data_IF_848209366594
#
_entry.id   IF_848209366594
#
_cell.length_a   1.000
_cell.length_b   1.000
_cell.length_c   1.000
_cell.angle_alpha   90.00
_cell.angle_beta   90.00
_cell.angle_gamma   90.00
#
_symmetry.space_group_name_H-M   'P 1'
#
loop_
_entity.id
_entity.type
_entity.pdbx_description
1 polymer ?
2 non-polymer ?
3 non-polymer ?
4 non-polymer ?
5 water ?
#
# COMPACT_ATOMS: atom_id res chain seq x y z
N UNK A 14 -29.52 -5.48 2.97
CA UNK A 14 -29.33 -4.18 3.68
C UNK A 14 -28.06 -3.43 3.26
N UNK A 15 -26.91 -4.12 3.28
CA UNK A 15 -25.60 -3.52 2.93
C UNK A 15 -25.59 -2.88 1.53
N UNK A 16 -24.77 -1.84 1.37
CA UNK A 16 -24.66 -1.09 0.12
C UNK A 16 -23.74 -1.83 -0.87
N UNK A 17 -24.27 -2.17 -2.07
CA UNK A 17 -23.47 -2.92 -3.04
C UNK A 17 -22.76 -2.01 -4.05
N UNK A 18 -21.88 -2.61 -4.85
CA UNK A 18 -21.18 -1.92 -5.94
C UNK A 18 -20.37 -0.70 -5.54
N UNK A 19 -19.78 -0.77 -4.34
CA UNK A 19 -19.01 0.35 -3.77
C UNK A 19 -19.78 1.66 -3.85
N UNK A 20 -21.11 1.57 -3.71
CA UNK A 20 -21.96 2.74 -3.65
C UNK A 20 -22.30 3.37 -5.00
N UNK A 21 -22.07 2.66 -6.10
CA UNK A 21 -22.35 3.20 -7.43
C UNK A 21 -23.85 3.32 -7.76
N UNK A 22 -24.68 2.60 -7.01
CA UNK A 22 -26.13 2.66 -7.16
C UNK A 22 -26.80 3.53 -6.10
N UNK A 23 -25.99 4.09 -5.21
CA UNK A 23 -26.49 4.83 -4.04
C UNK A 23 -27.25 6.09 -4.43
N UNK A 24 -28.37 6.33 -3.76
CA UNK A 24 -29.21 7.50 -4.03
C UNK A 24 -29.66 8.24 -2.77
N UNK A 25 -28.96 8.00 -1.66
CA UNK A 25 -29.29 8.67 -0.41
C UNK A 25 -28.74 10.09 -0.28
N UNK A 26 -28.85 10.63 0.94
CA UNK A 26 -28.58 12.03 1.21
C UNK A 26 -27.33 12.29 2.09
N UNK A 27 -26.47 11.29 2.27
CA UNK A 27 -25.27 11.49 3.09
C UNK A 27 -24.40 12.55 2.43
N UNK A 28 -24.03 13.57 3.20
CA UNK A 28 -23.40 14.77 2.67
C UNK A 28 -22.26 15.28 3.54
N UNK A 29 -21.69 14.39 4.36
CA UNK A 29 -20.46 14.67 5.13
C UNK A 29 -19.56 13.52 4.91
N UNK A 30 -18.25 13.80 4.96
CA UNK A 30 -17.25 12.76 4.85
C UNK A 30 -17.04 12.09 6.20
N UNK A 31 -16.26 11.02 6.17
CA UNK A 31 -15.96 10.21 7.36
C UNK A 31 -15.36 11.05 8.47
N UNK A 32 -14.80 12.19 8.09
CA UNK A 32 -14.03 12.99 9.04
C UNK A 32 -14.73 14.32 9.32
N UNK A 33 -16.02 14.36 9.03
CA UNK A 33 -16.87 15.50 9.38
C UNK A 33 -16.80 16.68 8.44
N UNK A 34 -16.22 16.48 7.25
CA UNK A 34 -16.13 17.57 6.27
C UNK A 34 -17.43 17.68 5.46
N UNK A 35 -18.09 18.85 5.47
CA UNK A 35 -19.32 19.03 4.67
C UNK A 35 -19.00 18.90 3.19
N UNK A 36 -19.80 18.12 2.48
CA UNK A 36 -19.61 17.98 1.03
C UNK A 36 -19.92 19.30 0.36
N UNK A 37 -19.23 19.61 -0.73
CA UNK A 37 -19.61 20.77 -1.51
C UNK A 37 -20.61 20.29 -2.55
N UNK A 38 -21.46 21.22 -3.01
CA UNK A 38 -22.48 20.90 -4.01
C UNK A 38 -21.78 20.58 -5.32
N UNK A 39 -22.23 19.51 -5.98
CA UNK A 39 -21.61 19.04 -7.22
C UNK A 39 -21.54 20.09 -8.32
N UNK A 40 -22.56 20.97 -8.35
CA UNK A 40 -22.57 22.10 -9.29
C UNK A 40 -21.73 23.33 -8.86
N UNK A 41 -21.18 23.29 -7.64
CA UNK A 41 -20.53 24.47 -7.02
C UNK A 41 -19.30 25.03 -7.73
N UNK A 42 -18.79 26.15 -7.19
CA UNK A 42 -17.72 26.97 -7.81
C UNK A 42 -16.51 26.22 -8.38
N UNK A 43 -15.75 25.53 -7.52
CA UNK A 43 -14.62 24.70 -7.99
C UNK A 43 -15.01 23.22 -8.16
N UNK A 44 -16.32 22.98 -8.30
CA UNK A 44 -16.84 21.67 -8.65
C UNK A 44 -17.31 21.65 -10.11
N UNK A 45 -17.23 22.81 -10.76
CA UNK A 45 -17.61 22.97 -12.17
C UNK A 45 -16.57 23.70 -13.02
N UNK A 46 -15.71 24.48 -12.36
CA UNK A 46 -14.67 25.26 -13.05
C UNK A 46 -13.28 24.62 -12.95
N UNK A 47 -13.09 23.74 -11.96
CA UNK A 47 -11.85 22.99 -11.77
C UNK A 47 -12.15 21.54 -11.36
N UNK A 48 -13.24 20.99 -11.90
CA UNK A 48 -13.67 19.61 -11.64
C UNK A 48 -14.49 19.02 -12.80
N UNK A 49 -14.11 19.35 -14.04
CA UNK A 49 -14.75 18.79 -15.23
C UNK A 49 -13.74 18.07 -16.16
N UNK A 50 -12.44 18.24 -15.89
CA UNK A 50 -11.38 17.50 -16.58
C UNK A 50 -11.50 15.98 -16.39
N UNK A 51 -12.21 15.57 -15.35
CA UNK A 51 -12.39 14.16 -15.01
C UNK A 51 -13.59 13.54 -15.71
N UNK A 52 -13.42 12.32 -16.21
CA UNK A 52 -14.46 11.63 -16.96
C UNK A 52 -15.39 10.85 -16.03
N UNK A 53 -16.63 11.32 -15.93
CA UNK A 53 -17.64 10.74 -15.05
C UNK A 53 -18.62 9.84 -15.81
N UNK A 54 -19.30 8.97 -15.08
CA UNK A 54 -20.37 8.12 -15.62
C UNK A 54 -21.74 8.78 -15.39
N UNK A 55 -22.46 9.05 -16.48
CA UNK A 55 -23.72 9.79 -16.44
C UNK A 55 -24.87 9.09 -15.71
N UNK A 56 -24.86 7.75 -15.71
CA UNK A 56 -25.85 6.96 -14.96
C UNK A 56 -25.87 7.28 -13.46
N UNK A 57 -24.75 7.79 -12.94
CA UNK A 57 -24.68 8.28 -11.57
C UNK A 57 -25.17 9.72 -11.55
N UNK A 58 -25.99 10.03 -10.55
CA UNK A 58 -26.68 11.31 -10.49
C UNK A 58 -26.09 12.23 -9.44
N UNK A 59 -25.50 13.32 -9.90
CA UNK A 59 -24.73 14.20 -9.03
C UNK A 59 -25.66 15.24 -8.43
N UNK A 60 -26.32 14.83 -7.36
CA UNK A 60 -27.46 15.57 -6.80
C UNK A 60 -27.01 16.41 -5.61
N UNK A 61 -27.38 17.69 -5.61
CA UNK A 61 -27.09 18.62 -4.51
C UNK A 61 -25.65 18.48 -4.04
N UNK A 62 -25.45 18.19 -2.76
CA UNK A 62 -24.12 17.87 -2.23
C UNK A 62 -24.01 16.42 -1.67
N UNK A 63 -24.67 15.47 -2.33
CA UNK A 63 -24.72 14.11 -1.80
C UNK A 63 -23.53 13.23 -2.24
N UNK A 64 -23.00 12.43 -1.33
CA UNK A 64 -21.91 11.53 -1.67
C UNK A 64 -22.33 10.61 -2.80
N UNK A 65 -21.42 10.41 -3.76
CA UNK A 65 -21.71 9.65 -4.97
C UNK A 65 -20.41 9.05 -5.43
N UNK A 66 -20.49 8.00 -6.24
CA UNK A 66 -19.31 7.37 -6.81
C UNK A 66 -19.41 7.39 -8.33
N UNK A 67 -19.06 8.52 -8.94
CA UNK A 67 -19.26 8.64 -10.37
C UNK A 67 -18.07 8.18 -11.23
N UNK A 68 -16.97 7.79 -10.60
CA UNK A 68 -15.75 7.50 -11.35
C UNK A 68 -15.21 6.09 -11.12
N UNK A 69 -16.06 5.17 -10.66
CA UNK A 69 -15.67 3.77 -10.42
C UNK A 69 -14.60 3.60 -9.34
N UNK A 70 -14.64 4.46 -8.33
CA UNK A 70 -13.66 4.45 -7.25
C UNK A 70 -13.90 3.23 -6.38
N UNK A 71 -12.94 2.30 -6.36
CA UNK A 71 -13.07 1.09 -5.55
C UNK A 71 -13.25 1.37 -4.06
N UNK A 72 -12.81 2.55 -3.62
CA UNK A 72 -12.96 2.95 -2.22
C UNK A 72 -14.40 3.27 -1.89
N UNK A 73 -15.14 3.87 -2.83
CA UNK A 73 -16.57 4.06 -2.64
C UNK A 73 -17.01 5.48 -2.91
N UNK A 74 -18.18 5.85 -2.38
CA UNK A 74 -18.72 7.20 -2.58
C UNK A 74 -17.83 8.25 -1.94
N UNK A 75 -17.82 9.42 -2.56
CA UNK A 75 -17.02 10.55 -2.12
C UNK A 75 -17.67 11.86 -2.50
N UNK A 76 -17.09 12.96 -2.04
CA UNK A 76 -17.57 14.27 -2.46
C UNK A 76 -16.44 15.25 -2.33
N UNK A 77 -16.54 16.33 -3.10
CA UNK A 77 -15.66 17.49 -2.98
C UNK A 77 -15.84 18.18 -1.63
N UNK A 78 -14.73 18.68 -1.08
CA UNK A 78 -14.75 19.40 0.18
C UNK A 78 -13.97 20.72 0.05
N UNK A 79 -14.30 21.68 0.91
CA UNK A 79 -13.55 22.94 1.02
C UNK A 79 -12.05 22.67 1.18
N UNK A 80 -11.24 23.56 0.60
CA UNK A 80 -9.80 23.47 0.67
C UNK A 80 -9.26 23.94 -0.66
N UNK A 81 -8.27 23.21 -1.18
CA UNK A 81 -7.70 23.49 -2.49
C UNK A 81 -8.62 22.92 -3.57
N UNK A 82 -8.60 23.53 -4.78
CA UNK A 82 -9.35 23.03 -5.94
C UNK A 82 -9.17 21.52 -6.20
N UNK A 83 -10.27 20.77 -6.14
CA UNK A 83 -10.22 19.32 -6.34
C UNK A 83 -10.15 18.50 -5.06
N UNK A 84 -10.04 19.16 -3.92
CA UNK A 84 -10.06 18.46 -2.63
C UNK A 84 -11.35 17.69 -2.45
N UNK A 85 -11.24 16.50 -1.89
CA UNK A 85 -12.35 15.58 -1.70
C UNK A 85 -12.10 14.61 -0.52
N UNK A 86 -13.18 13.97 -0.06
CA UNK A 86 -13.09 12.93 0.97
C UNK A 86 -14.10 11.84 0.69
N UNK A 87 -13.99 10.73 1.39
CA UNK A 87 -14.93 9.63 1.27
C UNK A 87 -15.97 9.67 2.39
N UNK A 88 -17.15 9.15 2.10
CA UNK A 88 -18.28 9.11 3.04
C UNK A 88 -18.52 7.73 3.64
N UNK A 89 -19.14 7.70 4.81
CA UNK A 89 -19.28 6.46 5.57
C UNK A 89 -20.57 5.71 5.25
N UNK A 90 -20.49 4.75 4.33
CA UNK A 90 -21.61 3.86 4.02
C UNK A 90 -21.29 2.43 4.43
N UNK A 91 -22.33 1.67 4.75
CA UNK A 91 -22.18 0.29 5.18
C UNK A 91 -22.10 -0.65 3.97
N UNK A 92 -20.96 -0.61 3.29
CA UNK A 92 -20.71 -1.45 2.11
C UNK A 92 -20.79 -2.93 2.41
N UNK A 93 -21.28 -3.70 1.44
CA UNK A 93 -21.28 -5.15 1.59
C UNK A 93 -19.84 -5.63 1.80
N UNK A 94 -19.65 -6.54 2.74
CA UNK A 94 -18.33 -7.13 2.95
C UNK A 94 -17.93 -7.86 1.65
N UNK A 95 -16.72 -7.59 1.18
CA UNK A 95 -16.25 -8.15 -0.09
C UNK A 95 -14.98 -8.98 0.09
N UNK A 96 -15.10 -10.28 -0.16
CA UNK A 96 -13.95 -11.17 -0.07
C UNK A 96 -13.17 -11.05 -1.37
N UNK A 97 -12.18 -10.17 -1.36
CA UNK A 97 -11.29 -10.00 -2.51
C UNK A 97 -10.53 -11.30 -2.75
N UNK A 98 -10.22 -11.97 -1.64
CA UNK A 98 -9.55 -13.27 -1.68
C UNK A 98 -10.56 -14.35 -2.05
N UNK A 99 -10.66 -14.57 -3.35
CA UNK A 99 -11.68 -15.45 -3.91
C UNK A 99 -11.18 -16.90 -4.05
N UNK A 119 6.64 -11.28 -24.75
CA UNK A 119 5.91 -10.07 -24.22
C UNK A 119 5.36 -10.29 -22.80
N UNK A 120 4.85 -9.21 -22.20
CA UNK A 120 4.28 -9.26 -20.84
C UNK A 120 3.03 -8.35 -20.70
N UNK A 121 1.84 -8.97 -20.81
CA UNK A 121 0.54 -8.25 -20.87
C UNK A 121 0.23 -7.33 -19.67
N UNK A 122 0.41 -6.04 -19.89
CA UNK A 122 0.12 -5.00 -18.90
C UNK A 122 -0.24 -3.71 -19.63
N UNK A 123 -1.23 -2.99 -19.10
CA UNK A 123 -1.60 -1.67 -19.61
C UNK A 123 -1.68 -0.59 -18.52
N UNK A 124 -1.23 0.61 -18.90
CA UNK A 124 -1.01 1.74 -17.96
C UNK A 124 -2.26 2.54 -17.57
N UNK A 125 -2.51 2.58 -16.26
CA UNK A 125 -3.67 3.24 -15.69
C UNK A 125 -3.51 4.76 -15.46
N UNK A 126 -2.28 5.20 -15.16
CA UNK A 126 -2.05 6.58 -14.75
C UNK A 126 -1.46 7.41 -15.88
N UNK A 127 -1.63 8.74 -15.80
CA UNK A 127 -0.98 9.67 -16.72
C UNK A 127 0.51 9.78 -16.38
N UNK A 128 1.39 9.33 -17.30
CA UNK A 128 2.84 9.40 -17.07
C UNK A 128 3.30 10.79 -16.69
N UNK A 129 2.63 11.82 -17.21
CA UNK A 129 3.04 13.21 -16.94
C UNK A 129 2.85 13.63 -15.48
N UNK A 130 1.93 12.97 -14.77
CA UNK A 130 1.75 13.20 -13.31
C UNK A 130 2.27 12.04 -12.46
N UNK A 131 2.20 10.82 -13.01
CA UNK A 131 2.68 9.65 -12.27
C UNK A 131 4.20 9.58 -12.30
N UNK A 132 4.77 10.16 -13.35
CA UNK A 132 6.18 9.95 -13.67
C UNK A 132 6.27 8.73 -14.55
N UNK A 133 7.50 8.34 -14.89
CA UNK A 133 7.67 7.15 -15.70
C UNK A 133 7.84 5.93 -14.81
N UNK A 134 7.71 4.74 -15.41
CA UNK A 134 7.89 3.49 -14.67
C UNK A 134 6.74 2.51 -14.70
N UNK A 135 5.54 2.96 -15.04
CA UNK A 135 4.39 2.08 -14.95
C UNK A 135 4.42 0.93 -15.97
N UNK A 136 4.66 1.26 -17.25
CA UNK A 136 4.71 0.26 -18.32
C UNK A 136 5.65 -0.91 -18.03
N UNK A 137 6.74 -0.60 -17.35
CA UNK A 137 7.77 -1.59 -17.06
C UNK A 137 7.77 -2.10 -15.60
N UNK A 138 6.81 -1.66 -14.80
CA UNK A 138 6.76 -1.98 -13.36
C UNK A 138 6.83 -3.49 -13.10
N UNK A 139 7.40 -3.83 -11.95
CA UNK A 139 7.40 -5.21 -11.46
C UNK A 139 8.25 -6.20 -12.24
N UNK A 140 9.10 -5.71 -13.14
CA UNK A 140 10.06 -6.55 -13.88
C UNK A 140 11.49 -6.17 -13.49
N UNK A 141 12.10 -6.97 -12.62
CA UNK A 141 13.39 -6.65 -12.02
C UNK A 141 14.53 -6.83 -13.01
N UNK A 142 15.40 -5.82 -13.11
CA UNK A 142 16.49 -5.89 -14.09
C UNK A 142 17.37 -7.09 -13.88
N UNK A 143 17.58 -7.49 -12.63
CA UNK A 143 18.48 -8.62 -12.37
C UNK A 143 17.82 -10.01 -12.37
N UNK A 144 16.50 -10.06 -12.55
CA UNK A 144 15.81 -11.35 -12.52
C UNK A 144 14.92 -11.57 -13.73
N UNK A 145 13.71 -11.01 -13.72
CA UNK A 145 12.79 -11.23 -14.83
C UNK A 145 13.38 -10.83 -16.20
N UNK A 146 14.10 -9.71 -16.24
CA UNK A 146 14.68 -9.22 -17.49
C UNK A 146 15.82 -10.07 -18.06
N UNK A 147 16.46 -10.87 -17.20
CA UNK A 147 17.48 -11.85 -17.61
C UNK A 147 16.94 -13.30 -17.60
N UNK A 148 15.62 -13.46 -17.43
CA UNK A 148 14.98 -14.78 -17.36
C UNK A 148 15.64 -15.63 -16.25
N UNK A 149 16.03 -14.97 -15.16
CA UNK A 149 16.57 -15.67 -14.01
C UNK A 149 15.52 -15.57 -12.90
N UNK A 150 15.33 -16.68 -12.21
CA UNK A 150 14.42 -16.72 -11.08
C UNK A 150 15.20 -16.47 -9.81
N UNK A 151 14.63 -15.68 -8.90
CA UNK A 151 15.21 -15.58 -7.57
C UNK A 151 15.06 -16.90 -6.81
N UNK A 152 15.78 -17.03 -5.72
CA UNK A 152 15.94 -18.29 -5.01
C UNK A 152 14.70 -18.91 -4.36
N UNK A 153 13.67 -18.11 -4.11
CA UNK A 153 12.47 -18.60 -3.45
C UNK A 153 11.13 -18.25 -4.15
N UNK A 154 11.14 -17.68 -5.35
CA UNK A 154 9.86 -17.27 -5.97
C UNK A 154 8.92 -18.42 -6.32
N UNK A 155 9.47 -19.57 -6.73
CA UNK A 155 8.62 -20.74 -7.00
C UNK A 155 7.81 -21.15 -5.78
N UNK A 156 8.38 -20.94 -4.59
CA UNK A 156 7.71 -21.19 -3.33
C UNK A 156 6.33 -20.49 -3.21
N UNK A 157 6.17 -19.35 -3.89
CA UNK A 157 4.94 -18.57 -3.80
C UNK A 157 3.69 -19.24 -4.37
N UNK A 158 3.92 -20.17 -5.29
CA UNK A 158 2.83 -20.81 -5.98
C UNK A 158 2.66 -22.27 -5.52
N UNK A 159 3.28 -22.61 -4.40
CA UNK A 159 3.22 -23.98 -3.90
C UNK A 159 2.48 -24.07 -2.58
N UNK A 160 1.57 -25.03 -2.49
CA UNK A 160 0.84 -25.30 -1.24
C UNK A 160 1.82 -25.71 -0.16
N UNK A 161 1.56 -25.27 1.07
CA UNK A 161 2.41 -25.61 2.20
C UNK A 161 2.18 -27.08 2.55
N UNK A 162 3.10 -27.91 2.05
CA UNK A 162 3.11 -29.39 2.17
C UNK A 162 3.10 -29.89 3.62
N UNK A 163 2.72 -29.00 4.54
CA UNK A 163 3.15 -29.06 5.93
C UNK A 163 4.69 -29.13 5.84
N UNK A 164 5.33 -29.91 6.72
CA UNK A 164 6.78 -30.14 6.61
C UNK A 164 7.64 -28.89 6.72
N UNK A 165 8.76 -28.88 6.00
CA UNK A 165 9.73 -27.78 6.07
C UNK A 165 9.23 -26.45 5.50
N UNK A 166 9.65 -25.40 6.19
CA UNK A 166 9.38 -24.03 5.84
C UNK A 166 10.72 -23.46 5.40
N UNK A 167 10.70 -22.65 4.35
CA UNK A 167 11.86 -21.85 3.99
C UNK A 167 11.84 -20.55 4.81
N UNK A 168 12.74 -20.45 5.78
CA UNK A 168 12.77 -19.29 6.68
C UNK A 168 13.31 -18.03 6.01
N UNK A 169 13.06 -16.88 6.64
CA UNK A 169 13.63 -15.61 6.21
C UNK A 169 15.15 -15.65 6.11
N UNK A 170 15.69 -15.04 5.07
CA UNK A 170 17.13 -15.04 4.88
C UNK A 170 17.53 -13.71 4.26
N UNK A 171 18.82 -13.56 3.93
CA UNK A 171 19.32 -12.37 3.27
C UNK A 171 18.76 -12.34 1.87
N UNK A 172 18.25 -11.19 1.44
CA UNK A 172 17.80 -11.02 0.07
C UNK A 172 18.97 -11.14 -0.91
N UNK A 173 18.67 -11.53 -2.13
CA UNK A 173 19.69 -11.46 -3.17
C UNK A 173 19.74 -9.99 -3.64
N UNK A 174 20.91 -9.60 -4.13
CA UNK A 174 21.11 -8.32 -4.77
C UNK A 174 20.05 -8.18 -5.86
N UNK A 175 19.30 -7.09 -5.81
CA UNK A 175 18.37 -6.74 -6.89
C UNK A 175 17.02 -7.41 -6.79
N UNK A 176 16.81 -8.16 -5.70
CA UNK A 176 15.61 -8.97 -5.49
C UNK A 176 14.35 -8.18 -5.24
N UNK A 177 14.51 -6.97 -4.72
CA UNK A 177 13.41 -6.14 -4.29
C UNK A 177 13.76 -4.67 -4.59
N UNK A 178 13.97 -4.35 -5.87
CA UNK A 178 14.48 -3.01 -6.23
C UNK A 178 13.45 -1.86 -6.01
N UNK A 179 12.25 -2.18 -5.54
CA UNK A 179 11.24 -1.17 -5.12
C UNK A 179 11.30 -0.84 -3.64
N UNK A 180 12.23 -1.47 -2.91
CA UNK A 180 12.38 -1.24 -1.47
C UNK A 180 12.80 0.20 -1.20
N UNK A 181 12.09 0.89 -0.32
CA UNK A 181 12.43 2.26 0.08
C UNK A 181 12.55 2.31 1.62
N UNK A 182 13.57 3.02 2.11
CA UNK A 182 13.73 3.30 3.54
C UNK A 182 13.27 4.73 3.87
N UNK A 183 12.44 4.89 4.89
CA UNK A 183 12.08 6.19 5.39
C UNK A 183 12.86 6.54 6.65
N UNK A 184 13.61 7.64 6.57
CA UNK A 184 14.43 8.13 7.68
C UNK A 184 13.93 9.40 8.28
N UNK A 185 14.21 9.52 9.56
CA UNK A 185 14.06 10.78 10.24
C UNK A 185 15.35 11.54 9.93
N UNK A 186 15.22 12.80 9.51
CA UNK A 186 16.36 13.65 9.15
C UNK A 186 17.30 13.91 10.33
N UNK A 187 16.74 14.26 11.49
CA UNK A 187 17.51 14.73 12.64
C UNK A 187 16.79 14.47 13.96
N UNK A 188 17.35 13.62 14.84
CA UNK A 188 18.52 12.76 14.59
C UNK A 188 18.21 11.74 13.51
N UNK A 189 19.19 11.43 12.66
CA UNK A 189 18.98 10.42 11.62
C UNK A 189 18.72 9.03 12.21
N UNK A 190 17.61 8.44 11.80
CA UNK A 190 17.11 7.23 12.42
C UNK A 190 16.14 6.61 11.43
N UNK A 191 16.27 5.30 11.22
CA UNK A 191 15.31 4.60 10.37
C UNK A 191 13.95 4.54 11.06
N UNK A 192 12.93 5.01 10.36
CA UNK A 192 11.58 5.09 10.91
C UNK A 192 10.67 3.97 10.40
N UNK A 193 10.79 3.65 9.10
CA UNK A 193 9.77 2.86 8.40
C UNK A 193 10.26 2.37 7.04
N UNK A 194 9.54 1.39 6.50
CA UNK A 194 9.67 0.99 5.11
C UNK A 194 8.63 1.71 4.26
N UNK A 195 8.77 1.54 2.95
CA UNK A 195 7.87 2.12 1.97
C UNK A 195 8.23 1.45 0.65
N UNK A 196 7.54 1.81 -0.42
CA UNK A 196 7.72 1.14 -1.69
C UNK A 196 7.64 2.10 -2.86
N UNK A 197 8.47 1.85 -3.87
CA UNK A 197 8.51 2.68 -5.07
C UNK A 197 7.49 2.22 -6.10
N UNK A 198 6.55 3.09 -6.45
CA UNK A 198 5.56 2.73 -7.46
C UNK A 198 5.76 3.42 -8.83
N UNK A 199 6.63 4.43 -8.88
CA UNK A 199 7.06 5.08 -10.13
C UNK A 199 8.44 5.72 -9.86
N UNK A 200 8.88 6.62 -10.74
CA UNK A 200 10.16 7.31 -10.50
C UNK A 200 10.07 8.39 -9.40
N UNK A 201 8.88 8.59 -8.83
CA UNK A 201 8.51 9.86 -8.22
C UNK A 201 7.50 9.73 -7.06
N UNK A 202 6.78 8.61 -7.04
CA UNK A 202 5.79 8.35 -6.01
C UNK A 202 6.12 7.12 -5.21
N UNK A 203 5.80 7.17 -3.92
CA UNK A 203 6.14 6.13 -2.96
C UNK A 203 4.96 5.88 -2.01
N UNK A 204 4.69 4.62 -1.69
CA UNK A 204 3.59 4.27 -0.77
C UNK A 204 4.15 3.82 0.56
N UNK A 205 3.52 4.24 1.66
CA UNK A 205 3.87 3.73 2.99
C UNK A 205 2.60 3.70 3.88
N UNK A 206 2.71 3.33 5.15
CA UNK A 206 1.57 3.45 6.10
C UNK A 206 1.42 4.85 6.68
N UNK A 207 0.19 5.32 6.74
CA UNK A 207 -0.08 6.62 7.38
C UNK A 207 0.52 6.70 8.79
N UNK A 208 0.50 5.62 9.56
CA UNK A 208 1.00 5.68 10.94
C UNK A 208 2.51 5.91 11.03
N UNK A 209 3.22 5.78 9.90
CA UNK A 209 4.64 6.16 9.81
C UNK A 209 4.86 7.67 9.91
N UNK A 210 3.88 8.43 9.42
CA UNK A 210 3.92 9.89 9.40
C UNK A 210 3.10 10.55 10.50
N UNK A 211 1.94 10.00 10.81
CA UNK A 211 1.01 10.58 11.78
C UNK A 211 0.48 9.50 12.70
N UNK A 212 0.93 9.52 13.95
CA UNK A 212 0.45 8.59 14.93
C UNK A 212 0.54 9.21 16.34
N UNK A 213 -0.50 9.96 16.73
CA UNK A 213 -0.54 10.66 18.02
C UNK A 213 -0.32 9.82 19.27
N UNK A 214 -0.74 8.52 19.28
CA UNK A 214 -0.37 7.75 20.47
C UNK A 214 1.13 7.73 20.78
N UNK A 215 1.97 7.74 19.73
CA UNK A 215 3.43 7.80 19.90
C UNK A 215 4.03 9.19 19.65
N UNK A 216 3.19 10.21 19.67
CA UNK A 216 3.58 11.61 19.44
C UNK A 216 4.29 11.79 18.10
N UNK A 217 3.75 11.14 17.08
CA UNK A 217 4.36 11.16 15.77
C UNK A 217 3.55 12.08 14.89
N UNK A 218 4.16 13.18 14.46
CA UNK A 218 3.55 14.06 13.46
C UNK A 218 4.61 14.65 12.51
N UNK A 219 5.04 13.85 11.53
CA UNK A 219 6.08 14.28 10.59
C UNK A 219 5.52 15.04 9.39
N UNK A 220 6.19 16.15 9.06
CA UNK A 220 5.91 16.90 7.83
C UNK A 220 7.06 16.61 6.85
N UNK A 221 6.94 17.15 5.63
CA UNK A 221 7.82 16.81 4.52
C UNK A 221 9.28 17.04 4.86
N UNK A 222 9.55 18.12 5.59
CA UNK A 222 10.89 18.52 5.92
C UNK A 222 11.52 17.82 7.13
N UNK A 223 10.79 16.90 7.77
CA UNK A 223 11.34 16.13 8.88
C UNK A 223 12.02 14.84 8.38
N UNK A 224 11.84 14.54 7.09
CA UNK A 224 12.12 13.20 6.55
C UNK A 224 13.03 13.16 5.35
N UNK A 225 13.58 11.97 5.09
CA UNK A 225 14.23 11.67 3.83
C UNK A 225 14.01 10.21 3.52
N UNK A 226 14.30 9.81 2.29
CA UNK A 226 14.21 8.42 1.91
C UNK A 226 15.47 7.98 1.20
N UNK A 227 15.83 6.72 1.38
CA UNK A 227 16.91 6.13 0.62
C UNK A 227 16.39 4.94 -0.15
N UNK A 228 16.83 4.82 -1.38
CA UNK A 228 16.32 3.85 -2.32
C UNK A 228 17.53 3.13 -2.91
N UNK A 229 17.33 1.87 -3.28
CA UNK A 229 18.38 1.03 -3.84
C UNK A 229 19.23 0.35 -2.80
N UNK A 230 18.78 0.34 -1.55
CA UNK A 230 19.65 -0.14 -0.46
C UNK A 230 19.51 -1.62 -0.14
N UNK A 231 20.59 -2.18 0.35
CA UNK A 231 20.63 -3.59 0.71
C UNK A 231 21.12 -3.66 2.16
N UNK A 232 22.18 -2.91 2.43
CA UNK A 232 22.78 -2.83 3.76
C UNK A 232 22.12 -1.71 4.54
N UNK A 233 21.90 -1.92 5.83
CA UNK A 233 21.26 -0.90 6.68
C UNK A 233 22.28 0.11 7.19
N UNK A 234 23.54 -0.31 7.30
CA UNK A 234 24.56 0.42 8.05
C UNK A 234 25.78 0.85 7.21
N UNK A 235 25.90 0.31 6.00
CA UNK A 235 27.03 0.60 5.13
C UNK A 235 26.57 1.51 3.98
N UNK A 236 27.35 2.57 3.71
CA UNK A 236 27.05 3.40 2.57
C UNK A 236 27.32 2.60 1.30
N UNK A 237 26.35 2.53 0.42
CA UNK A 237 26.51 1.73 -0.80
C UNK A 237 26.87 2.56 -2.04
N UNK A 238 28.16 2.92 -2.15
CA UNK A 238 28.70 3.80 -3.21
C UNK A 238 28.13 3.42 -4.56
N UNK A 239 27.73 4.42 -5.35
CA UNK A 239 27.29 4.21 -6.74
C UNK A 239 25.97 3.44 -6.90
N UNK A 240 25.34 3.10 -5.79
CA UNK A 240 24.15 2.26 -5.83
C UNK A 240 22.95 2.96 -5.19
N UNK A 241 23.02 3.24 -3.90
CA UNK A 241 21.90 3.85 -3.18
C UNK A 241 21.58 5.29 -3.63
N UNK A 242 20.34 5.70 -3.40
CA UNK A 242 19.94 7.07 -3.72
C UNK A 242 19.20 7.69 -2.56
N UNK A 243 19.52 8.95 -2.30
CA UNK A 243 18.84 9.69 -1.25
C UNK A 243 17.89 10.68 -1.90
N UNK A 244 16.80 11.00 -1.20
CA UNK A 244 15.87 11.95 -1.75
C UNK A 244 15.08 12.66 -0.66
N UNK A 245 14.71 13.90 -0.98
CA UNK A 245 13.78 14.71 -0.20
C UNK A 245 12.35 14.40 -0.59
N UNK A 246 11.44 14.74 0.31
CA UNK A 246 10.03 14.59 -0.02
C UNK A 246 9.45 15.95 -0.30
N UNK A 247 8.71 16.05 -1.41
CA UNK A 247 8.04 17.30 -1.77
C UNK A 247 6.66 17.39 -1.15
N UNK A 248 5.97 16.26 -1.06
CA UNK A 248 4.59 16.25 -0.61
C UNK A 248 4.16 14.91 0.00
N UNK A 249 3.34 14.98 1.05
CA UNK A 249 2.76 13.80 1.69
C UNK A 249 1.23 13.89 1.64
N UNK A 250 0.58 12.82 1.20
CA UNK A 250 -0.88 12.74 1.23
C UNK A 250 -1.24 11.55 2.13
N UNK A 251 -1.73 11.86 3.32
CA UNK A 251 -2.36 10.87 4.20
C UNK A 251 -3.69 10.52 3.55
N UNK A 252 -4.04 9.24 3.50
CA UNK A 252 -5.36 8.82 2.98
C UNK A 252 -6.52 9.51 3.71
N UNK A 253 -7.47 10.06 2.96
CA UNK A 253 -8.56 10.80 3.62
C UNK A 253 -9.44 9.99 4.58
N UNK A 254 -9.38 8.66 4.48
CA UNK A 254 -10.11 7.78 5.40
C UNK A 254 -9.27 7.33 6.60
N UNK A 255 -7.98 7.62 6.56
CA UNK A 255 -7.11 7.25 7.68
C UNK A 255 -7.70 7.59 9.05
N UNK A 256 -7.84 6.56 9.87
CA UNK A 256 -8.33 6.74 11.21
C UNK A 256 -7.59 5.79 12.12
N UNK A 257 -6.57 6.30 12.81
CA UNK A 257 -5.80 5.50 13.76
C UNK A 257 -6.63 5.06 14.95
N UNK A 258 -7.76 5.75 15.17
CA UNK A 258 -8.63 5.43 16.31
C UNK A 258 -9.25 4.04 16.21
N UNK A 259 -9.64 3.64 15.00
CA UNK A 259 -10.34 2.36 14.81
C UNK A 259 -9.44 1.38 14.08
N UNK A 260 -8.49 0.83 14.82
CA UNK A 260 -7.60 -0.20 14.30
C UNK A 260 -6.88 0.17 12.98
N UNK A 261 -6.27 1.35 12.96
CA UNK A 261 -5.47 1.79 11.81
C UNK A 261 -6.24 1.68 10.49
N UNK A 262 -7.48 2.16 10.52
CA UNK A 262 -8.31 2.16 9.34
C UNK A 262 -7.65 2.99 8.24
N UNK A 263 -7.56 2.42 7.04
CA UNK A 263 -6.92 3.03 5.87
C UNK A 263 -5.53 3.60 6.15
N UNK A 264 -4.72 2.78 6.81
CA UNK A 264 -3.37 3.13 7.23
C UNK A 264 -2.48 3.24 5.98
N UNK A 265 -2.72 4.29 5.19
CA UNK A 265 -2.09 4.48 3.89
C UNK A 265 -1.61 5.94 3.69
N UNK A 266 -0.41 6.08 3.15
CA UNK A 266 0.09 7.37 2.68
C UNK A 266 0.91 7.28 1.39
N UNK A 267 0.77 8.34 0.58
CA UNK A 267 1.46 8.47 -0.69
C UNK A 267 2.41 9.66 -0.53
N UNK A 268 3.64 9.53 -1.02
CA UNK A 268 4.64 10.55 -0.81
C UNK A 268 5.27 10.84 -2.14
N UNK A 269 5.48 12.12 -2.43
CA UNK A 269 6.11 12.49 -3.69
C UNK A 269 7.57 12.85 -3.48
N UNK A 270 8.46 12.25 -4.28
CA UNK A 270 9.88 12.64 -4.27
C UNK A 270 10.08 14.04 -4.85
N UNK A 271 10.91 14.84 -4.19
CA UNK A 271 11.31 16.14 -4.68
C UNK A 271 12.09 16.05 -6.00
N UNK A 272 12.83 14.97 -6.20
CA UNK A 272 13.53 14.70 -7.45
C UNK A 272 13.32 13.24 -7.88
N UNK A 273 12.78 13.03 -9.09
CA UNK A 273 12.59 11.68 -9.57
C UNK A 273 13.89 10.89 -9.46
N UNK A 274 13.79 9.64 -9.02
CA UNK A 274 14.94 8.74 -8.90
C UNK A 274 15.25 8.05 -10.26
N UNK A 275 16.55 7.88 -10.57
CA UNK A 275 16.96 7.22 -11.80
C UNK A 275 16.89 5.72 -11.58
N UNK A 276 16.25 5.00 -12.51
CA UNK A 276 16.16 3.53 -12.42
C UNK A 276 17.50 2.86 -12.70
N UNK A 277 17.68 1.64 -12.19
CA UNK A 277 18.93 0.89 -12.35
C UNK A 277 18.69 -0.60 -12.14
N UNK A 278 19.75 -1.38 -12.09
CA UNK A 278 19.64 -2.79 -11.70
C UNK A 278 19.09 -2.93 -10.29
N UNK A 279 19.19 -1.85 -9.51
CA UNK A 279 18.89 -1.84 -8.06
C UNK A 279 17.66 -1.03 -7.65
N UNK A 280 17.16 -0.23 -8.60
CA UNK A 280 16.06 0.67 -8.34
C UNK A 280 15.09 0.54 -9.51
N UNK A 281 13.87 0.10 -9.19
CA UNK A 281 12.82 -0.20 -10.16
C UNK A 281 11.50 -0.29 -9.41
N UNK A 282 10.42 0.22 -10.02
CA UNK A 282 9.12 0.22 -9.33
C UNK A 282 8.36 -1.12 -9.37
N UNK A 283 7.53 -1.35 -8.34
CA UNK A 283 6.59 -2.46 -8.28
C UNK A 283 5.22 -2.05 -8.89
N UNK A 284 4.44 -3.02 -9.35
CA UNK A 284 3.11 -2.72 -9.95
C UNK A 284 2.04 -2.61 -8.88
N UNK A 285 1.02 -1.82 -9.16
CA UNK A 285 -0.17 -1.79 -8.30
C UNK A 285 -1.37 -2.51 -8.96
N UNK A 286 -2.10 -3.31 -8.16
CA UNK A 286 -3.21 -4.10 -8.65
C UNK A 286 -4.55 -3.41 -8.46
N UNK A 287 -5.45 -3.66 -9.41
CA UNK A 287 -6.84 -3.33 -9.24
C UNK A 287 -7.54 -4.54 -8.60
N UNK A 288 -8.86 -4.51 -8.53
CA UNK A 288 -9.59 -5.61 -7.90
C UNK A 288 -9.46 -6.90 -8.69
N UNK A 289 -9.57 -6.84 -10.00
CA UNK A 289 -9.42 -8.04 -10.84
C UNK A 289 -8.05 -8.71 -10.67
N UNK A 290 -6.99 -7.90 -10.69
CA UNK A 290 -5.62 -8.39 -10.58
C UNK A 290 -5.36 -8.97 -9.19
N UNK A 291 -5.91 -8.34 -8.16
CA UNK A 291 -5.79 -8.80 -6.79
C UNK A 291 -6.42 -10.18 -6.64
N UNK A 292 -7.62 -10.34 -7.19
CA UNK A 292 -8.31 -11.62 -7.21
C UNK A 292 -7.44 -12.68 -7.88
N UNK A 293 -6.92 -12.37 -9.05
CA UNK A 293 -6.06 -13.32 -9.78
C UNK A 293 -4.79 -13.72 -9.02
N UNK A 294 -4.17 -12.76 -8.32
CA UNK A 294 -3.00 -13.02 -7.48
C UNK A 294 -3.31 -13.95 -6.30
N UNK A 295 -4.38 -13.67 -5.59
CA UNK A 295 -4.80 -14.52 -4.48
C UNK A 295 -5.37 -15.87 -4.90
N UNK A 296 -5.97 -15.94 -6.09
CA UNK A 296 -6.47 -17.21 -6.58
C UNK A 296 -5.31 -18.13 -6.97
N UNK A 297 -4.27 -17.60 -7.60
CA UNK A 297 -3.15 -18.43 -8.04
C UNK A 297 -2.08 -18.67 -6.95
N UNK A 298 -1.82 -17.69 -6.09
CA UNK A 298 -0.73 -17.84 -5.13
C UNK A 298 -1.13 -18.40 -3.78
N UNK A 299 -0.21 -19.08 -3.12
CA UNK A 299 -0.45 -19.45 -1.74
C UNK A 299 0.16 -18.46 -0.81
N UNK A 300 1.24 -17.82 -1.28
CA UNK A 300 2.06 -16.99 -0.43
C UNK A 300 2.36 -15.65 -1.05
N UNK A 301 2.61 -14.66 -0.18
CA UNK A 301 3.17 -13.39 -0.61
C UNK A 301 4.52 -13.24 0.05
N UNK A 302 5.19 -12.12 -0.21
CA UNK A 302 6.55 -11.94 0.24
C UNK A 302 6.73 -10.63 0.97
N UNK A 303 7.45 -10.74 2.09
CA UNK A 303 7.77 -9.62 2.93
C UNK A 303 9.29 -9.42 2.98
N UNK A 304 9.73 -8.23 2.62
CA UNK A 304 11.13 -7.83 2.69
C UNK A 304 11.32 -6.63 3.61
N UNK A 305 12.42 -6.61 4.34
CA UNK A 305 12.74 -5.49 5.21
C UNK A 305 13.97 -5.70 6.07
N UNK A 306 14.17 -4.80 7.03
CA UNK A 306 15.24 -4.90 8.00
C UNK A 306 14.65 -5.08 9.41
N UNK A 307 13.50 -5.75 9.51
CA UNK A 307 12.89 -6.04 10.82
C UNK A 307 12.60 -4.76 11.59
N UNK A 308 12.28 -3.70 10.86
CA UNK A 308 12.01 -2.40 11.47
C UNK A 308 10.71 -2.36 12.32
N UNK A 309 9.67 -3.09 11.92
CA UNK A 309 8.42 -3.13 12.70
C UNK A 309 8.65 -3.59 14.14
N UNK A 310 9.34 -4.71 14.28
CA UNK A 310 9.70 -5.27 15.57
C UNK A 310 10.55 -4.25 16.35
N UNK A 311 11.51 -3.60 15.67
CA UNK A 311 12.37 -2.62 16.33
C UNK A 311 11.67 -1.32 16.79
N UNK A 312 10.79 -0.73 15.97
CA UNK A 312 10.15 0.53 16.36
C UNK A 312 9.17 0.34 17.49
N UNK A 313 8.61 -0.86 17.58
CA UNK A 313 7.67 -1.16 18.64
C UNK A 313 8.42 -1.15 19.95
N UNK A 314 9.58 -1.80 19.94
CA UNK A 314 10.45 -1.87 21.10
C UNK A 314 11.02 -0.48 21.44
N UNK A 315 11.16 0.40 20.44
CA UNK A 315 11.56 1.78 20.71
C UNK A 315 10.45 2.64 21.36
N UNK A 316 9.22 2.51 20.85
CA UNK A 316 8.08 3.39 21.25
C UNK A 316 7.24 2.85 22.40
N UNK A 321 18.39 -7.59 15.15
CA UNK A 321 18.23 -6.47 14.21
C UNK A 321 19.22 -6.62 13.01
N UNK A 322 18.75 -7.23 11.91
CA UNK A 322 19.59 -7.56 10.73
C UNK A 322 20.19 -6.34 9.98
N UNK A 323 21.48 -6.44 9.67
CA UNK A 323 22.15 -5.35 8.94
C UNK A 323 21.93 -5.40 7.44
N UNK A 324 21.44 -6.54 6.96
CA UNK A 324 21.22 -6.78 5.53
C UNK A 324 19.73 -7.02 5.25
N UNK A 325 19.24 -6.56 4.10
CA UNK A 325 17.83 -6.71 3.75
C UNK A 325 17.37 -8.18 3.79
N UNK A 326 16.26 -8.43 4.50
CA UNK A 326 15.71 -9.78 4.63
C UNK A 326 14.52 -10.00 3.71
N UNK A 327 14.30 -11.27 3.37
CA UNK A 327 13.19 -11.69 2.51
C UNK A 327 12.59 -12.93 3.13
N UNK A 328 11.27 -12.93 3.32
CA UNK A 328 10.54 -14.13 3.75
C UNK A 328 9.23 -14.27 2.98
N UNK A 329 8.92 -15.51 2.57
CA UNK A 329 7.64 -15.84 1.93
C UNK A 329 6.59 -16.30 2.94
N UNK A 330 5.39 -15.70 2.92
CA UNK A 330 4.36 -16.04 3.92
C UNK A 330 3.02 -16.39 3.32
N UNK A 331 2.42 -17.51 3.78
CA UNK A 331 1.09 -17.93 3.32
C UNK A 331 0.00 -16.90 3.64
N UNK A 332 -0.92 -16.69 2.70
CA UNK A 332 -2.09 -15.88 2.95
C UNK A 332 -3.05 -16.68 3.84
N UNK A 333 -3.59 -16.01 4.85
CA UNK A 333 -4.49 -16.62 5.81
C UNK A 333 -5.92 -16.51 5.32
N UNK A 334 -6.68 -17.60 5.49
CA UNK A 334 -8.11 -17.61 5.21
C UNK A 334 -8.77 -16.61 6.13
N UNK A 335 -9.71 -15.84 5.57
CA UNK A 335 -10.37 -14.76 6.29
C UNK A 335 -11.04 -15.16 7.61
N UNK A 336 -11.73 -16.33 7.64
CA UNK A 336 -12.32 -16.71 8.92
C UNK A 336 -11.27 -17.02 9.99
N UNK A 337 -10.12 -17.55 9.55
CA UNK A 337 -9.03 -17.89 10.47
C UNK A 337 -8.39 -16.60 10.96
N UNK A 338 -8.32 -15.61 10.08
CA UNK A 338 -7.78 -14.29 10.43
C UNK A 338 -8.74 -13.63 11.45
N UNK A 339 -10.03 -13.61 11.12
CA UNK A 339 -11.04 -13.06 12.02
C UNK A 339 -11.02 -13.71 13.41
N UNK A 340 -10.71 -15.01 13.48
CA UNK A 340 -10.76 -15.73 14.77
C UNK A 340 -9.45 -15.62 15.53
N UNK A 341 -8.42 -15.09 14.88
CA UNK A 341 -7.09 -15.00 15.47
C UNK A 341 -6.92 -13.78 16.34
N UNK A 342 -7.86 -12.84 16.28
CA UNK A 342 -7.70 -11.56 16.98
C UNK A 342 -8.99 -11.05 17.63
N UNK A 343 -8.81 -10.16 18.59
CA UNK A 343 -9.91 -9.57 19.35
C UNK A 343 -10.63 -8.48 18.54
N UNK A 344 -9.88 -7.76 17.71
CA UNK A 344 -10.39 -6.65 16.96
C UNK A 344 -11.20 -7.07 15.74
N UNK A 345 -12.03 -6.14 15.26
CA UNK A 345 -12.79 -6.34 14.04
C UNK A 345 -11.86 -6.17 12.83
N UNK A 346 -11.56 -7.27 12.13
CA UNK A 346 -10.83 -7.24 10.86
C UNK A 346 -11.78 -6.88 9.69
N UNK A 347 -11.60 -5.69 9.12
CA UNK A 347 -12.42 -5.22 7.99
C UNK A 347 -12.00 -5.94 6.70
N UNK A 348 -12.75 -5.74 5.62
CA UNK A 348 -12.38 -6.33 4.34
C UNK A 348 -11.22 -5.58 3.63
N UNK A 349 -10.72 -4.52 4.26
CA UNK A 349 -9.56 -3.81 3.74
C UNK A 349 -8.20 -4.30 4.31
N UNK A 350 -8.25 -5.37 5.10
CA UNK A 350 -7.12 -5.90 5.86
C UNK A 350 -7.08 -7.40 5.76
N UNK A 351 -5.87 -7.96 5.71
CA UNK A 351 -5.66 -9.40 5.62
C UNK A 351 -4.47 -9.89 6.45
N UNK A 352 -4.49 -11.16 6.83
CA UNK A 352 -3.43 -11.78 7.62
C UNK A 352 -2.49 -12.61 6.75
N UNK A 353 -1.24 -12.70 7.15
CA UNK A 353 -0.29 -13.66 6.53
C UNK A 353 0.65 -14.23 7.57
N UNK A 354 1.12 -15.45 7.31
CA UNK A 354 2.04 -16.13 8.20
C UNK A 354 1.62 -17.57 8.37
N UNK A 355 2.50 -18.35 8.98
CA UNK A 355 2.25 -19.75 9.29
C UNK A 355 1.53 -19.84 10.61
N UNK A 356 0.63 -20.80 10.74
CA UNK A 356 -0.15 -20.96 11.97
C UNK A 356 0.77 -21.49 13.07
N UNK A 357 0.81 -20.82 14.24
CA UNK A 357 1.64 -21.29 15.38
C UNK A 357 1.13 -22.60 15.96
N UNK A 358 2.04 -23.42 16.50
CA UNK A 358 1.78 -24.75 17.03
C UNK A 358 2.74 -24.96 18.22
N UNK A 359 2.61 -26.09 18.91
CA UNK A 359 3.53 -26.45 19.99
C UNK A 359 5.04 -26.38 19.62
N UNK A 360 5.40 -26.59 18.37
CA UNK A 360 6.80 -26.47 18.03
C UNK A 360 7.14 -25.35 17.05
N UNK A 361 6.20 -24.44 16.84
CA UNK A 361 6.28 -23.53 15.71
C UNK A 361 5.75 -22.14 16.07
N UNK A 362 6.61 -21.13 16.09
CA UNK A 362 6.13 -19.74 16.22
C UNK A 362 5.62 -19.23 14.89
N UNK A 363 4.86 -18.15 14.95
CA UNK A 363 4.31 -17.56 13.73
C UNK A 363 5.16 -16.45 13.19
N UNK A 364 4.57 -15.65 12.31
CA UNK A 364 5.28 -14.56 11.66
C UNK A 364 4.65 -13.16 11.93
N UNK A 365 4.00 -13.03 13.07
CA UNK A 365 3.43 -11.75 13.49
C UNK A 365 4.53 -10.69 13.61
N UNK A 366 4.17 -9.45 13.29
CA UNK A 366 5.06 -8.30 13.37
C UNK A 366 6.34 -8.49 12.54
N UNK A 367 6.23 -9.19 11.41
CA UNK A 367 7.32 -9.26 10.43
C UNK A 367 7.47 -7.96 9.65
N UNK A 368 8.66 -7.73 9.09
CA UNK A 368 8.92 -6.70 8.11
C UNK A 368 9.22 -5.31 8.67
N UNK A 369 9.11 -4.32 7.79
CA UNK A 369 9.30 -2.96 8.18
C UNK A 369 7.89 -2.36 8.30
N UNK A 370 7.66 -1.60 9.34
CA UNK A 370 6.45 -0.84 9.45
C UNK A 370 6.23 0.00 8.16
N UNK A 371 5.07 -0.14 7.53
CA UNK A 371 4.76 0.60 6.31
C UNK A 371 5.39 0.01 5.07
N UNK A 372 6.13 -1.09 5.24
CA UNK A 372 6.80 -1.77 4.15
C UNK A 372 5.87 -2.55 3.23
N UNK A 373 6.43 -3.06 2.11
CA UNK A 373 5.70 -3.82 1.11
C UNK A 373 5.51 -5.33 1.39
N UNK A 374 4.31 -5.80 1.06
CA UNK A 374 3.99 -7.20 0.96
C UNK A 374 3.62 -7.39 -0.50
N UNK A 375 4.45 -8.17 -1.21
CA UNK A 375 4.29 -8.35 -2.65
C UNK A 375 3.89 -9.77 -3.09
N UNK A 376 3.31 -9.87 -4.29
CA UNK A 376 2.98 -11.16 -4.88
C UNK A 376 3.41 -11.17 -6.35
N UNK A 377 3.81 -12.34 -6.85
CA UNK A 377 4.17 -12.43 -8.25
C UNK A 377 3.04 -13.02 -9.07
N UNK A 378 2.70 -12.35 -10.17
CA UNK A 378 1.68 -12.86 -11.11
C UNK A 378 2.28 -13.92 -12.00
N UNK A 379 1.72 -15.14 -11.98
CA UNK A 379 2.21 -16.11 -12.96
C UNK A 379 1.65 -15.84 -14.34
N UNK A 380 0.74 -14.87 -14.45
CA UNK A 380 0.07 -14.60 -15.72
C UNK A 380 0.78 -13.58 -16.59
N UNK A 381 1.35 -12.54 -15.98
CA UNK A 381 2.17 -11.60 -16.74
C UNK A 381 3.61 -11.47 -16.23
N UNK A 382 4.02 -12.35 -15.29
CA UNK A 382 5.40 -12.40 -14.80
C UNK A 382 5.84 -11.19 -13.94
N UNK A 383 4.89 -10.34 -13.54
CA UNK A 383 5.22 -9.10 -12.85
C UNK A 383 4.92 -9.16 -11.36
N UNK A 384 5.72 -8.43 -10.59
CA UNK A 384 5.47 -8.24 -9.17
C UNK A 384 4.48 -7.13 -8.90
N UNK A 385 3.63 -7.35 -7.91
CA UNK A 385 2.58 -6.41 -7.49
C UNK A 385 2.61 -6.27 -5.98
N UNK A 386 2.46 -5.06 -5.49
CA UNK A 386 2.28 -4.88 -4.06
C UNK A 386 0.85 -5.23 -3.72
N UNK A 387 0.67 -6.04 -2.69
CA UNK A 387 -0.67 -6.44 -2.29
C UNK A 387 -1.06 -5.88 -0.95
N UNK A 388 -0.06 -5.49 -0.15
CA UNK A 388 -0.37 -4.91 1.13
C UNK A 388 0.71 -4.01 1.66
N UNK A 389 0.36 -3.29 2.71
CA UNK A 389 1.29 -2.43 3.42
C UNK A 389 1.38 -2.98 4.85
N UNK A 390 2.59 -3.20 5.35
CA UNK A 390 2.73 -3.77 6.69
C UNK A 390 2.09 -2.86 7.72
N UNK A 391 1.13 -3.40 8.45
CA UNK A 391 0.45 -2.67 9.52
C UNK A 391 0.53 -3.53 10.79
N UNK A 392 -0.44 -3.37 11.67
CA UNK A 392 -0.61 -4.28 12.80
C UNK A 392 -2.10 -4.46 13.19
N UNK A 393 -2.39 -5.41 14.07
CA UNK A 393 -3.75 -5.63 14.56
C UNK A 393 -3.99 -4.90 15.89
N UNK A 394 -3.78 -5.61 17.00
CA UNK A 394 -3.74 -4.95 18.29
C UNK A 394 -2.35 -4.38 18.54
N UNK A 395 -1.39 -4.76 17.69
CA UNK A 395 0.00 -4.32 17.83
C UNK A 395 0.87 -5.37 18.49
N UNK A 396 2.17 -5.12 18.46
CA UNK A 396 3.16 -6.12 18.81
C UNK A 396 3.22 -6.50 20.30
N UNK A 397 2.37 -5.89 21.13
CA UNK A 397 2.23 -6.32 22.52
C UNK A 397 1.23 -7.48 22.64
N UNK A 398 0.40 -7.67 21.61
CA UNK A 398 -0.56 -8.78 21.61
C UNK A 398 -0.86 -9.46 20.26
N UNK A 399 -0.18 -9.02 19.21
CA UNK A 399 -0.16 -9.76 17.95
C UNK A 399 0.93 -10.82 18.06
N UNK A 400 0.50 -12.07 18.12
CA UNK A 400 1.42 -13.18 18.23
C UNK A 400 1.11 -14.29 17.24
N UNK A 401 -0.01 -14.18 16.54
CA UNK A 401 -0.36 -15.23 15.60
C UNK A 401 0.05 -14.92 14.16
N UNK A 402 -0.66 -14.00 13.52
CA UNK A 402 -0.31 -13.60 12.15
C UNK A 402 0.06 -12.14 12.08
N UNK A 403 0.69 -11.73 10.99
CA UNK A 403 0.88 -10.31 10.73
C UNK A 403 -0.33 -9.74 10.01
N UNK A 404 -0.51 -8.41 10.12
CA UNK A 404 -1.61 -7.74 9.46
C UNK A 404 -1.12 -6.84 8.35
N UNK A 405 -1.87 -6.81 7.26
CA UNK A 405 -1.49 -6.03 6.08
C UNK A 405 -2.72 -5.32 5.51
N UNK A 406 -2.53 -4.05 5.15
CA UNK A 406 -3.58 -3.25 4.54
C UNK A 406 -3.57 -3.47 3.06
N UNK A 407 -4.73 -3.81 2.50
CA UNK A 407 -4.90 -3.96 1.06
C UNK A 407 -4.63 -2.66 0.31
N UNK A 408 -4.00 -2.78 -0.85
CA UNK A 408 -3.70 -1.67 -1.73
C UNK A 408 -4.65 -1.66 -2.94
N UNK A 409 -5.49 -2.69 -3.11
CA UNK A 409 -6.17 -2.89 -4.39
C UNK A 409 -7.22 -1.84 -4.70
N UNK A 410 -7.71 -1.16 -3.66
CA UNK A 410 -8.76 -0.14 -3.80
C UNK A 410 -8.20 1.26 -4.12
N UNK A 411 -6.88 1.41 -4.14
CA UNK A 411 -6.22 2.73 -4.09
C UNK A 411 -6.08 3.47 -5.39
N UNK A 412 -6.32 2.82 -6.51
CA UNK A 412 -5.95 3.42 -7.80
C UNK A 412 -6.66 4.76 -8.16
N UNK A 413 -7.97 4.83 -7.97
CA UNK A 413 -8.68 6.06 -8.26
C UNK A 413 -8.27 7.16 -7.30
N UNK A 414 -7.95 6.80 -6.05
CA UNK A 414 -7.47 7.79 -5.06
C UNK A 414 -6.15 8.37 -5.52
N UNK A 415 -5.21 7.48 -5.83
CA UNK A 415 -3.90 7.86 -6.34
C UNK A 415 -4.07 8.70 -7.62
N UNK A 416 -4.90 8.24 -8.54
CA UNK A 416 -5.16 9.02 -9.75
C UNK A 416 -5.60 10.47 -9.47
N UNK A 417 -6.60 10.65 -8.61
CA UNK A 417 -7.12 11.98 -8.31
C UNK A 417 -6.11 12.85 -7.57
N UNK A 418 -5.30 12.22 -6.73
CA UNK A 418 -4.25 12.92 -5.99
C UNK A 418 -3.15 13.44 -6.93
N UNK A 419 -2.62 12.55 -7.80
CA UNK A 419 -1.57 12.96 -8.74
C UNK A 419 -2.03 13.99 -9.79
N UNK A 420 -3.28 13.89 -10.26
CA UNK A 420 -3.85 14.88 -11.18
C UNK A 420 -4.08 16.21 -10.47
N UNK A 421 -4.31 16.17 -9.16
CA UNK A 421 -4.49 17.43 -8.43
C UNK A 421 -3.15 18.15 -8.31
N UNK A 422 -2.12 17.40 -7.88
CA UNK A 422 -0.76 17.92 -7.76
C UNK A 422 -0.21 18.53 -9.06
N UNK A 423 -0.52 17.89 -10.18
CA UNK A 423 -0.09 18.35 -11.50
C UNK A 423 1.28 17.82 -11.86
N UNK A 424 1.91 18.45 -12.87
CA UNK A 424 3.19 17.92 -13.40
C UNK A 424 4.42 18.33 -12.57
#
# INVERSE_FOLDING_TARGET
SEGSSVNLSPPLEQCVPDRGQQYQGRLAVTTHGLPCLAWASAQAKALSKHQDFNSAVQLVENFCRNPDGDEEGVWCYVAGKPGDFGYCDLNYCEEAVEEETGDGLDEDSDRAIEGATATSEYQTFFNPATFGSGEADCGLRPLFEKKSLEDKTERELLESYIDGRIVEGSDAEIGMSPWQVMLFRKSPQELLCGASLISDRWVLTAAHCLLYPPWDKNFTENDLLVRIGKHSRTRYERNIEKISMLEKIYIHPRYNWRENLDRDIALMKLKKPVAFSDYIHPVCLPDRETAASLLQAGYKGRVTGWGNLKETWTANVGKGQPSVLQVVNLPIVERPVCKDSTRIRITDNMFCAGYKPDEGKRGDACEGDSGGPFVMKSPFNNRWYQMGIVSWGEGCDRDGKYGFYTHVFRLKKWIQKVIDQFGE
#
